data_IF_941266297052
#
_entry.id   IF_941266297052
#
_cell.length_a   1.000
_cell.length_b   1.000
_cell.length_c   1.000
_cell.angle_alpha   90.00
_cell.angle_beta   90.00
_cell.angle_gamma   90.00
#
_symmetry.space_group_name_H-M   'P 1'
#
loop_
_entity.id
_entity.type
_entity.pdbx_description
1 polymer ?
#
# COMPACT_ATOMS: atom_id res chain seq x y z
N UNK A 1 -3.27 -57.70 -43.64
CA UNK A 1 -2.67 -57.12 -44.41
C UNK A 1 -3.94 -56.33 -45.39
N UNK A 2 -5.04 -55.58 -45.41
CA UNK A 2 -5.60 -54.76 -46.50
C UNK A 2 -5.59 -53.51 -46.14
N UNK A 3 -5.30 -52.76 -47.54
CA UNK A 3 -4.86 -51.29 -47.55
C UNK A 3 -6.28 -51.03 -47.59
N UNK A 4 -6.61 -49.93 -46.55
CA UNK A 4 -7.38 -48.63 -46.30
C UNK A 4 -6.61 -47.38 -46.98
N UNK A 5 -7.20 -47.63 -48.73
CA UNK A 5 -6.73 -46.27 -49.20
C UNK A 5 -7.66 -44.84 -49.12
N UNK A 6 -7.32 -43.92 -49.00
CA UNK A 6 -7.77 -43.09 -48.56
C UNK A 6 -8.50 -42.24 -49.25
N UNK A 7 -9.74 -41.31 -48.76
CA UNK A 7 -10.24 -40.37 -49.43
C UNK A 7 -11.36 -39.37 -48.17
N UNK A 8 -10.58 -38.63 -47.50
CA UNK A 8 -10.72 -37.12 -46.97
C UNK A 8 -10.20 -36.09 -47.42
N UNK A 9 -10.14 -36.16 -48.91
CA UNK A 9 -10.06 -34.71 -49.47
C UNK A 9 -11.79 -34.67 -49.62
N UNK A 10 -12.31 -33.21 -49.92
CA UNK A 10 -13.23 -32.66 -49.71
C UNK A 10 -14.45 -32.37 -48.33
N UNK A 11 -14.33 -32.12 -47.94
CA UNK A 11 -15.38 -31.24 -47.08
C UNK A 11 -14.94 -29.81 -47.09
N UNK A 12 -16.16 -29.33 -47.37
CA UNK A 12 -16.29 -27.88 -48.09
C UNK A 12 -15.94 -26.75 -47.30
N UNK A 13 -15.10 -25.63 -47.89
CA UNK A 13 -15.15 -23.98 -47.50
C UNK A 13 -16.22 -23.09 -46.63
N UNK A 14 -16.64 -23.77 -45.21
CA UNK A 14 -16.60 -23.16 -44.67
C UNK A 14 -15.81 -22.65 -43.72
N UNK A 15 -15.10 -22.09 -43.94
CA UNK A 15 -14.60 -20.69 -43.87
C UNK A 15 -15.54 -19.63 -43.99
N UNK A 16 -16.78 -19.65 -43.48
CA UNK A 16 -16.99 -17.96 -43.81
C UNK A 16 -16.94 -17.17 -43.36
N UNK A 17 -16.20 -16.00 -44.36
CA UNK A 17 -15.52 -14.60 -43.42
C UNK A 17 -16.56 -14.16 -42.63
N UNK A 18 -16.21 -14.54 -41.20
CA UNK A 18 -15.68 -14.18 -40.08
C UNK A 18 -15.21 -12.75 -40.30
N UNK A 19 -16.52 -11.31 -40.43
CA UNK A 19 -15.96 -10.18 -39.99
C UNK A 19 -14.84 -10.10 -39.45
N UNK A 20 -13.87 -9.67 -39.80
CA UNK A 20 -12.94 -9.31 -38.56
C UNK A 20 -13.02 -8.64 -37.42
N UNK A 21 -13.36 -9.51 -36.34
CA UNK A 21 -13.29 -9.72 -35.09
C UNK A 21 -12.89 -8.35 -34.81
N UNK A 22 -13.16 -6.76 -35.10
CA UNK A 22 -12.87 -5.48 -34.34
C UNK A 22 -11.79 -5.58 -33.04
N UNK A 23 -10.99 -4.79 -33.48
CA UNK A 23 -9.85 -5.48 -32.62
C UNK A 23 -10.32 -4.26 -30.91
N UNK A 24 -10.04 -5.45 -29.85
CA UNK A 24 -11.03 -4.51 -28.60
C UNK A 24 -10.64 -3.01 -28.64
N UNK A 25 -11.50 -2.64 -28.48
CA UNK A 25 -11.06 -1.07 -28.40
C UNK A 25 -9.67 -1.04 -27.04
N UNK A 26 -8.53 -0.42 -27.91
CA UNK A 26 -7.44 0.34 -26.86
C UNK A 26 -8.39 0.98 -25.70
N UNK A 27 -7.59 0.04 -24.39
CA UNK A 27 -8.43 0.72 -23.08
C UNK A 27 -7.46 2.09 -23.26
N UNK A 28 -8.63 3.09 -23.55
CA UNK A 28 -7.60 4.52 -23.41
C UNK A 28 -7.91 4.68 -22.27
N UNK A 29 -7.04 5.10 -21.35
CA UNK A 29 -7.24 5.21 -20.10
C UNK A 29 -7.59 7.35 -20.40
N UNK A 30 -8.55 7.81 -20.31
CA UNK A 30 -8.93 9.19 -20.45
C UNK A 30 -8.78 9.94 -19.06
N UNK A 31 -8.22 11.29 -19.33
CA UNK A 31 -8.69 11.99 -18.29
C UNK A 31 -9.62 12.04 -17.94
N UNK A 32 -10.64 11.92 -18.49
CA UNK A 32 -12.00 12.16 -18.02
C UNK A 32 -12.25 10.95 -16.79
N UNK A 33 -11.56 9.66 -16.85
CA UNK A 33 -11.79 8.44 -15.93
C UNK A 33 -11.03 8.83 -14.70
N UNK A 34 -10.07 9.98 -15.07
CA UNK A 34 -9.57 10.47 -13.32
C UNK A 34 -10.34 11.44 -12.79
N UNK A 35 -11.05 11.76 -13.22
CA UNK A 35 -12.36 12.71 -12.31
C UNK A 35 -13.34 12.00 -11.36
N UNK A 36 -13.60 10.53 -11.87
CA UNK A 36 -14.76 9.71 -10.74
C UNK A 36 -14.32 9.37 -9.59
N UNK A 37 -12.81 9.36 -9.47
CA UNK A 37 -12.12 8.45 -8.21
C UNK A 37 -12.02 9.90 -7.24
N UNK A 38 -13.11 10.44 -6.66
CA UNK A 38 -13.05 10.78 -5.23
C UNK A 38 -13.96 10.20 -4.43
N UNK A 39 -12.74 10.48 -3.15
CA UNK A 39 -13.95 9.97 -1.43
C UNK A 39 -14.35 10.73 -1.57
N UNK A 40 -15.99 10.92 -1.40
CA UNK A 40 -16.42 11.70 -0.57
C UNK A 40 -16.08 11.92 0.89
N UNK A 41 -15.31 13.40 1.34
CA UNK A 41 -14.86 13.33 2.32
C UNK A 41 -15.88 12.35 3.95
N UNK A 42 -17.06 12.50 3.91
CA UNK A 42 -17.62 11.89 4.47
C UNK A 42 -17.77 10.24 4.33
N UNK A 43 -16.87 9.60 3.41
CA UNK A 43 -17.36 8.02 2.95
C UNK A 43 -15.31 7.84 3.42
N UNK A 44 -14.25 8.93 3.13
CA UNK A 44 -13.31 8.49 3.97
C UNK A 44 -13.44 8.45 5.72
N UNK A 45 -14.05 9.76 6.34
CA UNK A 45 -14.21 9.31 7.56
C UNK A 45 -14.57 8.21 7.97
N UNK A 46 -16.26 8.01 7.45
CA UNK A 46 -16.60 6.85 7.82
C UNK A 46 -15.99 5.46 7.49
N UNK A 47 -15.05 4.94 6.41
CA UNK A 47 -14.50 4.11 6.08
C UNK A 47 -13.22 4.31 7.54
N UNK A 48 -12.10 5.22 7.46
CA UNK A 48 -11.65 5.24 8.58
C UNK A 48 -11.87 4.96 9.96
N UNK A 49 -13.23 5.35 10.36
CA UNK A 49 -13.71 4.88 11.94
C UNK A 49 -14.07 3.92 12.09
N UNK A 50 -14.41 2.87 10.58
CA UNK A 50 -14.71 1.68 11.01
C UNK A 50 -13.46 0.91 10.88
N UNK A 51 -12.39 1.43 10.29
CA UNK A 51 -11.09 0.17 10.04
C UNK A 51 -10.23 0.96 11.42
N UNK A 52 -10.93 1.93 12.03
CA UNK A 52 -10.03 1.76 13.69
C UNK A 52 -10.97 1.19 14.39
N UNK A 53 -12.54 1.25 14.26
CA UNK A 53 -13.05 0.23 15.21
C UNK A 53 -12.86 -0.96 15.67
N UNK A 54 -12.53 -1.76 13.67
CA UNK A 54 -12.05 -3.04 13.70
C UNK A 54 -10.40 -3.61 13.89
N UNK A 55 -9.84 -2.26 13.70
CA UNK A 55 -8.56 -2.54 14.09
C UNK A 55 -8.45 -2.45 16.21
N UNK A 56 -9.17 -2.02 16.43
CA UNK A 56 -9.37 -1.79 17.85
C UNK A 56 -9.21 -3.09 18.67
N UNK A 57 -10.65 -3.58 17.61
CA UNK A 57 -11.40 -5.20 18.16
C UNK A 57 -10.12 -6.08 17.72
N UNK A 58 -9.73 -6.17 16.35
CA UNK A 58 -8.63 -7.66 16.68
C UNK A 58 -7.25 -7.39 17.38
N UNK A 59 -7.57 -5.73 17.80
CA UNK A 59 -6.19 -5.91 18.73
C UNK A 59 -5.95 -6.58 19.75
N UNK A 60 -6.83 -6.93 20.59
CA UNK A 60 -7.08 -8.07 21.52
C UNK A 60 -7.23 -9.45 21.37
N UNK A 61 -7.05 -9.63 19.87
CA UNK A 61 -7.03 -10.92 19.42
C UNK A 61 -5.04 -11.53 19.01
N UNK A 62 -4.52 -10.43 18.77
CA UNK A 62 -2.79 -10.71 18.86
C UNK A 62 -2.99 -11.02 17.39
N UNK A 63 -1.90 -11.75 17.14
CA UNK A 63 -1.84 -12.70 15.66
C UNK A 63 -2.81 -12.67 14.85
N UNK A 64 -3.80 -13.59 15.41
CA UNK A 64 -4.97 -13.88 14.91
C UNK A 64 -5.95 -12.89 14.31
N UNK A 65 -5.89 -11.78 15.18
CA UNK A 65 -6.57 -10.71 14.61
C UNK A 65 -5.87 -9.78 13.39
N UNK A 66 -4.65 -9.57 13.24
CA UNK A 66 -4.16 -9.57 11.72
C UNK A 66 -4.26 -10.54 10.90
N UNK A 67 -3.96 -11.63 11.15
CA UNK A 67 -4.15 -12.88 9.92
C UNK A 67 -5.91 -12.34 9.27
N UNK A 68 -6.81 -12.43 10.63
CA UNK A 68 -8.81 -12.10 10.29
C UNK A 68 -8.62 -10.70 9.36
N UNK A 69 -7.64 -10.18 9.46
CA UNK A 69 -7.93 -8.28 8.78
C UNK A 69 -7.72 -8.56 7.52
N UNK A 70 -6.37 -9.46 7.74
CA UNK A 70 -5.84 -9.61 6.03
C UNK A 70 -6.90 -10.45 5.54
N UNK A 71 -6.96 -11.40 5.41
CA UNK A 71 -8.21 -12.48 5.26
C UNK A 71 -9.12 -11.71 4.43
N UNK A 72 -10.00 -10.86 5.62
CA UNK A 72 -11.20 -10.04 4.92
C UNK A 72 -10.34 -9.24 4.47
N UNK A 73 -9.71 -7.83 4.17
CA UNK A 73 -9.36 -7.45 3.39
C UNK A 73 -8.99 -8.36 1.98
N UNK A 74 -8.43 -8.80 1.93
CA UNK A 74 -9.01 -9.90 0.67
C UNK A 74 -9.24 -10.92 0.42
N UNK A 75 -10.88 -11.14 1.03
CA UNK A 75 -11.77 -11.13 0.14
C UNK A 75 -12.67 -10.33 0.16
N UNK A 76 -13.00 -8.80 0.59
CA UNK A 76 -13.69 -7.90 0.75
C UNK A 76 -12.95 -7.20 -0.67
N UNK A 77 -12.02 -6.59 -0.83
CA UNK A 77 -11.09 -5.92 -2.01
C UNK A 77 -11.09 -7.31 -3.12
N UNK A 78 -10.74 -8.04 -3.24
CA UNK A 78 -10.46 -8.58 -4.44
C UNK A 78 -11.84 -10.02 -4.79
N UNK A 79 -12.53 -10.10 -4.35
CA UNK A 79 -14.01 -11.22 -4.01
C UNK A 79 -15.40 -10.48 -4.63
N UNK A 80 -15.41 -9.67 -3.05
CA UNK A 80 -16.77 -8.89 -2.85
C UNK A 80 -17.15 -7.98 -3.58
N UNK A 81 -15.96 -6.64 -3.40
CA UNK A 81 -16.51 -5.52 -4.33
C UNK A 81 -16.19 -5.59 -5.62
N UNK A 82 -15.47 -6.95 -6.14
CA UNK A 82 -15.71 -6.96 -7.92
C UNK A 82 -17.21 -7.61 -8.28
N UNK A 83 -17.92 -7.94 -7.06
CA UNK A 83 -18.98 -8.89 -7.86
C UNK A 83 -20.22 -7.62 -6.86
N UNK A 84 -20.42 -6.66 -6.19
CA UNK A 84 -21.28 -5.85 -5.85
C UNK A 84 -20.92 -4.62 -7.48
N UNK A 85 -20.10 -4.04 -7.52
CA UNK A 85 -19.70 -3.11 -8.44
C UNK A 85 -18.63 -3.76 -9.33
N UNK A 86 -19.43 -4.97 -10.56
CA UNK A 86 -18.90 -5.46 -11.42
C UNK A 86 -18.04 -4.39 -12.77
N UNK A 87 -19.42 -2.99 -13.03
CA UNK A 87 -19.01 -2.33 -14.06
C UNK A 87 -18.14 -0.71 -13.68
N UNK A 88 -18.16 -0.66 -12.31
CA UNK A 88 -17.25 0.67 -11.44
C UNK A 88 -16.06 0.44 -11.34
N UNK A 89 -15.34 -0.10 -12.15
CA UNK A 89 -13.83 -0.35 -11.74
C UNK A 89 -12.90 0.53 -11.12
N UNK A 90 -12.92 1.79 -11.49
CA UNK A 90 -12.58 3.27 -10.51
C UNK A 90 -13.00 3.03 -9.16
N UNK A 91 -14.26 2.60 -8.81
CA UNK A 91 -14.32 2.38 -7.06
C UNK A 91 -13.70 1.13 -6.83
N UNK A 92 -13.49 0.06 -7.68
CA UNK A 92 -13.20 -1.58 -6.98
C UNK A 92 -11.55 -0.85 -6.76
N UNK A 93 -10.57 -0.13 -7.47
CA UNK A 93 -9.16 0.15 -7.77
C UNK A 93 -9.13 1.25 -6.25
N UNK A 94 -10.44 2.42 -6.10
CA UNK A 94 -9.91 2.98 -5.05
C UNK A 94 -10.33 2.18 -3.84
N UNK A 95 -11.20 1.39 -3.51
CA UNK A 95 -11.51 0.33 -2.30
C UNK A 95 -10.35 -0.17 -2.20
N UNK A 96 -9.68 -1.05 -3.30
CA UNK A 96 -8.09 -1.60 -2.71
C UNK A 96 -7.16 -0.72 -2.41
N UNK A 97 -6.78 0.64 -3.21
CA UNK A 97 -5.72 1.41 -2.87
C UNK A 97 -6.25 1.94 -1.32
N UNK A 98 -7.03 2.42 -0.66
CA UNK A 98 -7.62 2.56 0.46
C UNK A 98 -7.17 1.31 1.16
N UNK A 99 -7.81 0.32 1.18
CA UNK A 99 -7.35 -0.95 2.12
C UNK A 99 -5.91 -0.83 2.20
N UNK A 100 -5.24 -1.00 1.11
CA UNK A 100 -3.68 -1.83 0.94
C UNK A 100 -2.99 -0.91 0.74
N UNK A 101 -2.91 0.31 0.95
CA UNK A 101 -2.18 1.35 0.78
C UNK A 101 -1.97 2.68 1.93
N UNK A 102 -3.18 2.42 2.73
CA UNK A 102 -3.41 2.77 3.64
C UNK A 102 -3.44 1.79 5.13
N UNK A 103 -4.65 1.29 5.05
CA UNK A 103 -5.03 0.40 5.88
C UNK A 103 -4.57 -0.65 6.69
N UNK A 104 -4.01 -1.57 5.64
CA UNK A 104 -3.33 -2.81 6.04
C UNK A 104 -1.71 -2.48 6.44
N UNK A 105 -0.96 -1.53 5.96
CA UNK A 105 0.40 -1.28 6.64
C UNK A 105 0.35 -0.36 8.02
N UNK A 106 -1.01 0.01 8.60
CA UNK A 106 -1.20 0.38 9.85
C UNK A 106 -1.17 -1.00 11.21
N UNK A 107 -2.28 -1.99 10.01
CA UNK A 107 -2.35 -3.40 10.82
C UNK A 107 -1.03 -3.39 11.19
N UNK A 108 -0.55 -4.00 9.88
CA UNK A 108 0.55 -4.83 10.31
C UNK A 108 1.38 -4.26 11.01
N UNK A 109 1.69 -3.00 10.82
CA UNK A 109 2.42 -2.10 12.13
C UNK A 109 1.92 -2.05 13.78
N UNK A 110 0.69 -1.83 13.50
CA UNK A 110 0.34 -2.39 14.99
C UNK A 110 -0.05 -3.90 15.19
N UNK A 111 0.39 -4.83 14.75
CA UNK A 111 0.00 -6.23 15.12
C UNK A 111 1.63 -6.51 15.37
N UNK A 112 2.80 -6.12 14.31
CA UNK A 112 4.10 -6.48 14.24
C UNK A 112 4.83 -6.89 15.30
N UNK A 113 4.66 -7.97 15.90
CA UNK A 113 5.82 -8.28 17.15
C UNK A 113 7.13 -8.05 17.08
N UNK A 114 7.34 -8.09 16.03
CA UNK A 114 8.91 -8.05 15.93
C UNK A 114 9.68 -6.61 15.53
N UNK A 115 9.07 -5.49 15.15
CA UNK A 115 9.27 -4.40 15.20
C UNK A 115 9.21 -3.35 16.44
N UNK A 116 8.24 -3.54 17.05
CA UNK A 116 8.03 -2.59 18.50
C UNK A 116 8.49 -3.34 19.73
N UNK A 117 8.69 -4.48 19.94
CA UNK A 117 8.79 -4.93 21.63
C UNK A 117 10.31 -5.28 21.62
N UNK A 118 10.82 -3.78 22.06
CA UNK A 118 11.83 -3.91 23.12
C UNK A 118 12.23 -4.93 24.27
N UNK A 119 13.04 -5.90 24.02
CA UNK A 119 13.12 -6.68 25.15
C UNK A 119 12.17 -8.05 25.44
N UNK A 120 12.25 -8.83 25.79
CA UNK A 120 11.73 -9.78 26.22
C UNK A 120 10.57 -10.46 26.14
N UNK A 121 9.70 -10.02 26.64
CA UNK A 121 8.10 -9.99 26.89
C UNK A 121 7.18 -10.05 25.97
N UNK A 122 7.18 -11.05 24.79
CA UNK A 122 5.84 -10.67 24.12
C UNK A 122 4.54 -10.64 24.22
N UNK A 123 4.26 -10.50 25.59
CA UNK A 123 2.77 -10.31 25.93
C UNK A 123 3.07 -8.89 27.13
N UNK A 124 3.79 -8.11 26.90
CA UNK A 124 3.85 -6.62 27.85
C UNK A 124 2.75 -5.85 27.01
N UNK A 125 1.56 -6.23 27.20
CA UNK A 125 0.02 -5.22 26.75
C UNK A 125 0.34 -3.93 27.15
N UNK A 126 0.62 -3.25 26.46
CA UNK A 126 -0.03 -2.16 26.38
C UNK A 126 -0.74 -2.02 27.59
N UNK A 127 -0.13 -1.18 28.96
CA UNK A 127 -1.37 -0.48 29.53
C UNK A 127 -1.42 0.74 29.52
N UNK A 128 -3.27 0.46 29.10
CA UNK A 128 -3.77 1.79 29.07
C UNK A 128 -3.38 3.01 29.89
N UNK A 129 -3.08 3.91 29.05
CA UNK A 129 -2.51 5.00 30.06
C UNK A 129 -3.63 5.67 31.35
N UNK A 130 -3.19 5.36 32.65
CA UNK A 130 -4.17 5.88 33.75
C UNK A 130 -4.62 7.24 33.44
N UNK A 131 -5.90 7.53 33.81
CA UNK A 131 -6.56 9.13 33.57
C UNK A 131 -5.88 10.27 34.19
N UNK A 132 -4.59 9.68 35.08
CA UNK A 132 -3.83 10.97 35.44
C UNK A 132 -2.42 10.50 34.93
N UNK A 133 -2.02 9.85 34.40
CA UNK A 133 -0.82 10.34 33.86
C UNK A 133 -0.68 11.41 33.02
N UNK A 134 0.56 12.19 33.27
CA UNK A 134 0.93 13.20 31.95
C UNK A 134 0.98 12.68 30.48
N UNK A 135 0.80 12.82 29.47
CA UNK A 135 0.30 12.94 28.29
C UNK A 135 2.36 12.32 27.88
N UNK A 136 2.79 12.50 28.48
CA UNK A 136 4.48 11.90 28.30
C UNK A 136 3.77 10.33 28.23
N UNK A 137 3.23 9.77 27.03
CA UNK A 137 3.45 8.13 27.16
C UNK A 137 5.14 8.12 26.83
N UNK A 138 5.52 6.71 27.96
CA UNK A 138 6.34 6.14 27.61
C UNK A 138 6.54 5.60 26.19
N UNK A 139 6.37 5.80 25.27
CA UNK A 139 6.84 4.77 24.18
C UNK A 139 7.84 4.44 24.09
N UNK A 140 8.46 3.24 24.75
CA UNK A 140 9.73 2.80 24.18
C UNK A 140 10.00 2.17 22.54
N UNK A 141 9.94 2.97 21.84
CA UNK A 141 10.07 2.38 20.48
C UNK A 141 11.48 2.38 20.07
N UNK A 142 11.82 1.13 19.48
CA UNK A 142 12.78 0.84 18.88
C UNK A 142 13.30 2.02 17.98
N UNK A 143 15.00 1.83 17.94
CA UNK A 143 15.03 3.36 17.60
C UNK A 143 15.31 3.59 15.88
N UNK A 144 14.97 2.15 15.47
CA UNK A 144 14.55 2.15 14.02
C UNK A 144 12.98 2.14 13.88
N UNK A 145 12.72 2.40 14.63
CA UNK A 145 11.00 2.75 14.69
C UNK A 145 10.96 4.37 14.42
N UNK A 146 12.25 5.01 14.83
CA UNK A 146 12.01 6.78 14.09
C UNK A 146 12.18 6.87 12.89
N UNK A 147 12.60 5.84 12.42
CA UNK A 147 12.75 6.09 10.46
C UNK A 147 11.13 5.63 9.78
N UNK A 148 11.33 3.81 10.52
CA UNK A 148 10.17 3.71 9.72
C UNK A 148 8.14 4.61 9.95
N UNK A 149 8.76 4.88 10.82
CA UNK A 149 7.02 5.46 11.25
C UNK A 149 6.60 7.15 10.25
N UNK A 150 7.77 8.15 10.17
CA UNK A 150 7.53 9.33 9.44
C UNK A 150 7.75 8.92 8.16
N UNK A 151 8.52 7.84 7.43
CA UNK A 151 8.26 7.56 6.20
C UNK A 151 7.16 6.75 5.81
N UNK A 152 6.58 5.46 6.74
CA UNK A 152 5.04 5.60 6.76
C UNK A 152 3.75 6.47 6.53
N UNK A 153 3.94 7.50 7.84
CA UNK A 153 2.89 8.30 7.41
C UNK A 153 2.89 9.37 6.41
N UNK A 154 4.45 9.69 5.74
CA UNK A 154 4.58 10.51 4.58
C UNK A 154 3.53 9.67 3.93
N UNK A 155 3.93 8.47 3.51
CA UNK A 155 3.35 7.60 2.65
C UNK A 155 2.25 7.73 2.61
N UNK A 156 1.51 7.45 3.43
CA UNK A 156 -0.39 7.47 3.49
C UNK A 156 -0.95 8.56 3.37
N UNK A 157 -0.01 9.22 4.13
CA UNK A 157 -0.87 10.97 4.21
C UNK A 157 -0.82 11.27 2.36
N UNK A 158 0.63 11.15 1.56
CA UNK A 158 0.21 11.70 0.05
C UNK A 158 -0.54 10.31 -0.19
N UNK A 159 -0.48 8.96 -0.24
CA UNK A 159 -1.64 8.53 -1.00
C UNK A 159 -3.04 8.67 -0.72
N UNK A 160 -3.17 9.44 0.82
CA UNK A 160 -4.89 9.80 1.42
C UNK A 160 -5.23 11.24 0.65
N UNK A 161 -3.99 12.21 0.35
CA UNK A 161 -3.94 13.53 -0.29
C UNK A 161 -4.29 13.15 -1.39
N UNK A 162 -3.97 12.12 -2.24
CA UNK A 162 -4.29 11.56 -3.92
C UNK A 162 -5.28 11.37 -4.36
N UNK A 163 -5.59 10.51 -3.07
CA UNK A 163 -7.13 10.06 -3.27
C UNK A 163 -8.18 10.80 -2.57
N UNK A 164 -8.26 11.98 -1.72
CA UNK A 164 -9.36 13.04 -1.51
C UNK A 164 -8.95 14.05 -2.43
N UNK A 165 -7.97 14.59 -3.35
CA UNK A 165 -7.96 15.59 -4.43
C UNK A 165 -8.23 15.40 -5.06
N UNK A 166 -7.42 14.19 -5.89
CA UNK A 166 -7.03 13.83 -6.92
C UNK A 166 -6.80 14.78 -8.15
N UNK A 167 -7.45 14.93 -8.84
CA UNK A 167 -6.98 15.95 -10.34
C UNK A 167 -6.69 17.69 -9.95
N UNK A 168 -6.90 17.79 -8.64
CA UNK A 168 -6.92 19.32 -7.78
C UNK A 168 -5.29 19.30 -7.89
N UNK A 169 -4.69 18.07 -7.50
CA UNK A 169 -3.51 17.91 -7.22
C UNK A 169 -2.18 17.95 -8.51
N UNK A 170 -2.77 18.38 -9.81
CA UNK A 170 -2.17 18.41 -11.26
C UNK A 170 -1.03 18.93 -10.66
N UNK A 171 -0.59 19.95 -10.37
CA UNK A 171 0.31 21.38 -10.10
C UNK A 171 1.26 20.40 -9.43
N UNK A 172 1.25 19.36 -8.41
CA UNK A 172 1.66 18.83 -7.21
C UNK A 172 2.41 17.25 -7.96
N UNK A 173 1.53 17.03 -9.26
CA UNK A 173 1.68 15.47 -9.53
C UNK A 173 3.06 14.85 -10.05
N UNK A 174 3.77 15.84 -11.03
CA UNK A 174 5.23 15.55 -10.64
C UNK A 174 6.06 14.73 -9.23
N UNK A 175 5.70 16.23 -8.13
CA UNK A 175 6.62 15.77 -6.95
C UNK A 175 5.84 14.35 -6.11
N UNK A 176 4.22 14.54 -6.47
CA UNK A 176 4.21 13.01 -5.94
C UNK A 176 4.18 11.94 -6.39
N UNK A 177 4.42 11.90 -7.61
CA UNK A 177 4.76 10.74 -8.34
C UNK A 177 6.16 10.27 -8.15
N UNK A 178 7.20 11.20 -7.57
CA UNK A 178 8.42 10.81 -6.99
C UNK A 178 7.98 9.98 -5.41
N UNK A 179 7.61 10.83 -4.33
CA UNK A 179 6.99 10.36 -3.32
C UNK A 179 6.67 8.91 -3.26
N UNK A 180 5.64 8.80 -4.27
CA UNK A 180 5.02 6.90 -4.68
C UNK A 180 5.63 6.25 -4.80
N UNK A 181 6.67 6.97 -6.04
CA UNK A 181 7.74 5.83 -6.40
C UNK A 181 8.44 5.31 -5.21
N UNK A 182 9.31 6.29 -4.42
CA UNK A 182 9.68 5.73 -3.27
C UNK A 182 8.99 4.47 -2.08
N UNK A 183 7.45 4.83 -1.99
CA UNK A 183 7.24 4.11 -1.39
C UNK A 183 6.75 2.87 -2.22
N UNK A 184 6.56 2.63 -3.56
CA UNK A 184 6.40 1.41 -4.29
C UNK A 184 7.50 0.57 -3.73
N UNK A 185 8.58 1.30 -4.25
CA UNK A 185 10.59 0.22 -4.37
C UNK A 185 10.42 0.00 -3.20
N UNK A 186 10.13 0.76 -2.10
CA UNK A 186 10.65 0.26 -0.79
C UNK A 186 9.63 -1.08 -0.15
N UNK A 187 8.25 -0.59 -0.50
CA UNK A 187 7.61 -1.90 -0.62
C UNK A 187 7.39 -3.16 -1.29
N UNK A 188 8.15 -2.65 -2.45
CA UNK A 188 8.28 -4.11 -3.11
C UNK A 188 9.48 -4.94 -2.49
N UNK A 189 10.50 -4.22 -2.41
CA UNK A 189 11.72 -4.87 -1.58
C UNK A 189 11.76 -5.38 -0.68
N UNK A 190 10.67 -4.79 0.42
CA UNK A 190 10.24 -4.97 1.59
C UNK A 190 9.57 -6.71 1.25
N UNK A 191 8.50 -6.61 0.06
CA UNK A 191 7.84 -7.60 -0.33
C UNK A 191 8.81 -8.69 -0.80
N UNK A 192 9.73 -8.51 -1.76
CA UNK A 192 10.71 -9.35 -2.15
C UNK A 192 11.52 -10.33 -0.75
N UNK A 193 11.50 -9.44 0.52
CA UNK A 193 12.45 -9.91 1.71
C UNK A 193 11.43 -10.54 2.39
N UNK A 194 10.43 -10.69 2.56
CA UNK A 194 9.62 -10.89 3.35
C UNK A 194 8.28 -12.13 3.05
N UNK A 195 8.86 -11.97 1.32
CA UNK A 195 7.73 -13.45 0.93
C UNK A 195 8.71 -14.53 0.31
N UNK A 196 10.20 -14.49 0.66
CA UNK A 196 10.56 -15.93 0.19
C UNK A 196 10.82 -16.30 2.22
N UNK A 197 11.02 -15.62 3.52
CA UNK A 197 10.81 -16.25 4.63
C UNK A 197 8.72 -17.05 4.72
N UNK A 198 7.83 -15.93 4.11
CA UNK A 198 6.78 -16.59 3.78
C UNK A 198 6.58 -17.69 3.31
N UNK A 199 6.87 -17.85 1.96
CA UNK A 199 7.11 -18.97 1.28
C UNK A 199 8.11 -20.11 1.86
N UNK A 200 8.74 -20.33 2.50
CA UNK A 200 10.04 -21.13 3.45
C UNK A 200 9.26 -21.76 4.27
N UNK A 201 7.86 -21.00 5.24
CA UNK A 201 7.78 -21.88 5.94
C UNK A 201 6.94 -20.95 7.60
N UNK A 202 6.86 -19.80 7.18
CA UNK A 202 6.28 -19.12 8.11
C UNK A 202 4.75 -18.50 7.80
N UNK A 203 4.02 -19.89 6.53
CA UNK A 203 2.73 -19.47 6.31
C UNK A 203 1.90 -20.84 7.60
N UNK A 204 2.90 -21.44 8.23
CA UNK A 204 2.33 -22.13 9.83
C UNK A 204 1.64 -21.70 10.63
N UNK A 205 2.05 -20.28 10.42
CA UNK A 205 1.66 -19.50 12.08
C UNK A 205 0.55 -18.08 11.12
N UNK A 206 0.40 -18.65 10.05
CA UNK A 206 -0.16 -16.95 9.51
C UNK A 206 0.70 -15.49 9.24
N UNK A 207 1.77 -15.93 9.99
CA UNK A 207 2.52 -14.32 9.65
C UNK A 207 3.33 -14.49 8.05
N UNK A 208 3.46 -15.52 7.26
CA UNK A 208 3.46 -15.62 6.29
C UNK A 208 2.22 -14.88 5.45
N UNK A 209 1.37 -14.52 5.85
CA UNK A 209 0.54 -14.09 4.95
C UNK A 209 0.40 -12.82 5.22
N UNK A 210 0.58 -12.28 6.41
CA UNK A 210 0.93 -10.51 6.53
C UNK A 210 2.15 -10.24 5.80
N UNK A 211 3.07 -10.83 5.17
CA UNK A 211 3.92 -10.66 4.39
C UNK A 211 3.74 -10.44 3.09
N UNK A 212 2.70 -10.39 2.85
CA UNK A 212 2.14 -10.19 1.50
C UNK A 212 1.24 -8.67 1.15
N UNK A 213 1.21 -8.24 2.45
CA UNK A 213 1.00 -6.66 3.07
C UNK A 213 1.80 -5.44 1.84
N UNK A 214 3.13 -5.89 2.12
CA UNK A 214 4.22 -5.18 1.28
C UNK A 214 3.86 -5.24 -0.01
N UNK A 215 3.15 -6.68 -0.59
CA UNK A 215 3.04 -6.46 -2.35
C UNK A 215 1.93 -5.52 -2.85
N UNK A 216 0.82 -5.74 -1.90
CA UNK A 216 -0.31 -5.43 -2.36
C UNK A 216 -0.01 -3.99 -2.26
N UNK A 217 0.47 -2.80 -1.21
CA UNK A 217 1.22 -1.87 -1.04
C UNK A 217 1.81 -1.31 -2.16
N UNK A 218 2.67 -2.08 -2.73
CA UNK A 218 3.54 -1.42 -3.37
C UNK A 218 2.88 -1.52 -4.99
N UNK A 219 1.83 -2.59 -5.28
CA UNK A 219 1.38 -2.17 -6.54
C UNK A 219 0.10 -0.79 -6.18
N UNK A 220 -0.44 -0.94 -4.87
CA UNK A 220 -1.19 0.23 -4.87
C UNK A 220 -0.27 1.39 -5.21
N UNK A 221 1.16 1.77 -4.57
CA UNK A 221 1.76 2.76 -5.19
C UNK A 221 2.48 3.02 -5.91
N UNK A 222 2.30 1.88 -6.87
CA UNK A 222 2.88 2.20 -8.81
C UNK A 222 1.82 2.54 -9.48
N UNK A 223 0.34 1.90 -8.69
CA UNK A 223 -0.58 2.57 -9.98
C UNK A 223 -0.36 4.16 -9.26
N UNK A 224 -0.41 4.77 -8.27
CA UNK A 224 -1.05 5.98 -8.18
C UNK A 224 0.14 6.69 -8.80
N UNK A 225 1.35 6.45 -8.36
CA UNK A 225 2.65 7.14 -8.85
C UNK A 225 2.70 7.17 -10.91
N UNK A 226 2.38 6.12 -11.47
CA UNK A 226 1.65 6.32 -12.48
C UNK A 226 0.89 7.35 -12.98
N UNK A 227 -0.75 6.92 -12.10
CA UNK A 227 -1.67 8.08 -12.38
C UNK A 227 -0.64 9.60 -12.26
N UNK A 228 -0.37 9.76 -11.31
CA UNK A 228 0.56 10.99 -11.06
C UNK A 228 1.28 11.51 -12.24
N UNK A 229 2.08 11.00 -12.91
CA UNK A 229 2.61 10.26 -13.67
C UNK A 229 1.99 11.15 -15.11
N UNK A 230 0.87 10.60 -15.35
CA UNK A 230 0.09 10.82 -16.59
C UNK A 230 -0.62 12.11 -16.26
N UNK A 231 -1.13 12.64 -15.12
CA UNK A 231 -1.80 13.97 -14.79
C UNK A 231 -0.44 14.95 -14.72
N UNK A 232 0.33 14.81 -14.79
CA UNK A 232 1.81 15.48 -15.19
C UNK A 232 2.18 15.71 -17.18
N UNK A 233 1.21 15.05 -17.44
CA UNK A 233 1.48 14.94 -18.67
C UNK A 233 1.53 16.28 -19.49
N UNK A 234 0.89 16.87 -19.33
CA UNK A 234 0.75 18.50 -19.65
C UNK A 234 1.55 19.53 -19.35
N UNK A 235 2.84 19.41 -18.57
CA UNK A 235 3.39 20.51 -17.79
C UNK A 235 4.19 20.62 -19.10
N UNK A 236 4.95 22.09 -19.29
CA UNK A 236 5.68 22.40 -20.37
C UNK A 236 6.64 22.25 -20.76
N UNK A 237 7.53 21.30 -19.73
CA UNK A 237 9.04 21.49 -19.83
C UNK A 237 9.06 19.19 -19.15
N UNK A 238 9.80 18.89 -19.76
CA UNK A 238 10.08 17.24 -19.15
C UNK A 238 11.06 17.79 -18.70
N UNK A 239 12.05 17.95 -18.15
CA UNK A 239 12.89 18.19 -17.45
C UNK A 239 12.59 18.95 -15.80
N UNK A 240 11.38 19.67 -16.29
CA UNK A 240 10.50 20.25 -14.71
C UNK A 240 10.31 19.01 -14.30
N UNK A 241 9.44 18.52 -14.77
CA UNK A 241 8.71 16.97 -14.36
C UNK A 241 9.54 16.42 -13.47
N UNK A 242 10.98 15.47 -14.30
CA UNK A 242 12.02 14.80 -13.71
C UNK A 242 12.19 15.43 -12.56
N UNK A 243 13.08 16.77 -12.48
CA UNK A 243 13.63 17.48 -11.34
C UNK A 243 12.67 17.43 -10.04
N UNK A 244 11.22 17.74 -10.26
CA UNK A 244 10.35 17.86 -9.37
C UNK A 244 9.84 16.34 -8.27
N UNK A 245 10.06 15.34 -9.60
CA UNK A 245 9.86 13.86 -9.13
C UNK A 245 10.79 13.81 -8.68
N UNK A 246 12.07 13.81 -8.45
CA UNK A 246 13.41 13.71 -7.84
C UNK A 246 13.33 14.39 -6.69
N UNK A 247 13.02 15.45 -6.39
CA UNK A 247 13.00 16.54 -5.04
C UNK A 247 11.91 15.78 -4.08
N UNK A 248 10.82 14.98 -4.69
CA UNK A 248 9.90 14.22 -4.03
C UNK A 248 10.70 13.23 -3.47
N UNK A 249 11.60 12.06 -3.88
CA UNK A 249 11.85 11.42 -3.72
C UNK A 249 12.81 11.71 -2.71
N UNK A 250 13.65 12.86 -3.13
CA UNK A 250 14.60 13.29 -1.78
C UNK A 250 13.95 13.66 -0.34
N UNK A 251 12.88 14.28 -0.72
CA UNK A 251 11.66 14.43 0.28
C UNK A 251 11.01 13.32 1.12
N UNK A 252 11.24 12.55 1.06
CA UNK A 252 10.45 11.10 0.98
C UNK A 252 11.57 10.44 2.03
N UNK A 253 12.74 10.30 1.56
CA UNK A 253 13.65 10.06 2.08
C UNK A 253 14.64 10.87 3.03
N UNK A 254 14.49 11.97 3.16
CA UNK A 254 15.00 12.95 4.40
C UNK A 254 14.34 13.05 5.44
N UNK A 255 12.83 13.21 5.28
CA UNK A 255 12.12 13.75 6.00
C UNK A 255 12.01 12.51 7.22
N UNK A 256 12.23 10.82 7.45
CA UNK A 256 12.39 10.10 8.62
C UNK A 256 13.85 10.24 9.04
N UNK A 257 15.27 10.76 8.48
CA UNK A 257 16.22 11.47 8.76
C UNK A 257 16.16 12.45 9.56
N UNK A 258 15.20 13.30 9.05
CA UNK A 258 15.47 14.74 9.75
C UNK A 258 14.38 14.25 11.25
N UNK A 259 13.44 13.72 11.19
CA UNK A 259 12.74 13.58 12.55
C UNK A 259 13.51 12.49 13.18
N UNK A 260 14.22 11.18 13.07
CA UNK A 260 15.32 11.01 13.70
C UNK A 260 16.05 11.42 14.36
N UNK A 261 16.84 12.78 13.84
CA UNK A 261 17.80 13.49 14.30
C UNK A 261 17.55 14.24 15.11
N UNK A 262 16.32 14.45 15.10
CA UNK A 262 15.39 15.82 16.04
C UNK A 262 14.51 15.35 17.22
N UNK A 263 14.51 13.91 16.95
CA UNK A 263 13.96 12.82 18.10
C UNK A 263 15.23 12.50 18.80
N UNK A 264 16.48 12.06 18.36
CA UNK A 264 17.70 12.26 19.58
C UNK A 264 18.48 13.72 19.64
N UNK A 265 17.97 14.78 18.98
CA UNK A 265 18.67 15.82 19.92
C UNK A 265 17.95 16.13 20.68
N UNK A 266 16.58 15.83 20.89
CA UNK A 266 15.38 15.93 22.22
C UNK A 266 15.39 15.19 23.24
N UNK A 267 16.63 14.07 23.01
CA UNK A 267 16.38 12.88 24.09
C UNK A 267 17.16 13.42 25.04
N UNK A 268 16.75 13.69 26.83
CA UNK A 268 17.80 14.03 27.52
C UNK A 268 18.82 13.17 27.67
N UNK A 269 19.88 13.95 27.92
CA UNK A 269 21.53 13.94 28.23
C UNK A 269 21.03 12.77 29.64
N UNK A 270 22.06 11.69 29.62
CA UNK A 270 21.86 10.53 30.73
C UNK A 270 21.23 9.16 30.15
N UNK A 271 20.73 8.82 29.30
CA UNK A 271 20.14 8.05 28.77
C UNK A 271 20.84 7.50 27.65
N UNK A 272 21.45 5.99 28.56
CA UNK A 272 22.17 5.31 27.74
C UNK A 272 22.72 6.00 26.24
N UNK A 273 23.60 6.33 25.52
CA UNK A 273 23.80 6.34 24.28
C UNK A 273 24.07 4.43 23.66
N UNK A 274 23.02 4.17 22.97
CA UNK A 274 23.29 2.59 22.86
C UNK A 274 24.65 2.35 22.14
N UNK A 275 25.06 1.17 22.66
CA UNK A 275 26.19 1.24 22.54
C UNK A 275 26.85 1.19 21.49
N UNK A 276 25.93 0.70 20.60
CA UNK A 276 26.67 0.88 18.78
C UNK A 276 27.07 1.90 18.35
N UNK A 277 26.79 2.78 18.78
CA UNK A 277 27.08 4.45 18.27
C UNK A 277 28.87 4.65 18.86
N UNK A 278 29.51 3.75 19.46
CA UNK A 278 31.11 3.83 19.53
C UNK A 278 31.68 3.20 18.54
#
# INVERSE_FOLDING_TARGET
>A
MHGIDGRWHDQPQFVEQMPPVPPPPEPSFTAADAQELRFSLKEMFLATTIAAVMLALFRSTGIFGAVLSFLSAAIITLVVIPRIFPKDLPRQRLVFDFVWGMVMPVVCLVFDPFIFKNGGDPFQVFEPPSLTAPLAVKVHVNELAYLAWPFLAGQIATLGMVLAWGRSLRPLAPLLSGVLATGAVVACCLAGLLVLPAALGTFAWGIGLLGFTPFFTSFTFFRRMLLMRLLAGDWRSEKIKYLLAGLGVVLCLLLPILVGVGALCLSPPGKDIPDWLG
#
